data_IF_088007461949
#
_entry.id   IF_088007461949
#
_cell.length_a   1.000
_cell.length_b   1.000
_cell.length_c   1.000
_cell.angle_alpha   90.00
_cell.angle_beta   90.00
_cell.angle_gamma   90.00
#
_symmetry.space_group_name_H-M   'P 1'
#
loop_
_entity.id
_entity.type
_entity.pdbx_description
1 polymer ?
#
# COMPACT_ATOMS: atom_id res chain seq x y z
N UNK A 1 -1.82 14.07 -6.14
CA UNK A 1 -1.71 13.66 -4.71
C UNK A 1 -0.36 12.72 -4.57
N UNK A 2 0.39 12.94 -3.32
CA UNK A 2 1.86 12.20 -3.23
C UNK A 2 1.70 10.65 -2.67
N UNK A 3 1.31 9.65 -2.56
CA UNK A 3 1.01 8.84 -2.07
C UNK A 3 2.26 7.68 -1.82
N UNK A 4 2.43 7.81 -0.31
CA UNK A 4 3.34 6.67 0.24
C UNK A 4 2.60 5.43 0.98
N UNK A 5 2.57 4.50 -0.09
CA UNK A 5 2.16 3.02 0.87
C UNK A 5 3.31 2.43 0.84
N UNK A 6 2.83 1.25 2.01
CA UNK A 6 4.06 0.34 2.48
C UNK A 6 3.37 -0.50 2.59
N UNK A 7 3.61 -1.67 1.84
CA UNK A 7 3.40 -3.44 2.05
C UNK A 7 4.08 -4.03 3.34
N UNK A 8 3.61 -4.24 4.57
CA UNK A 8 4.85 -4.88 5.31
C UNK A 8 4.32 -6.57 4.94
N UNK A 9 5.50 -7.32 4.80
CA UNK A 9 4.97 -8.64 4.73
C UNK A 9 5.76 -8.93 5.89
N UNK A 10 5.06 -9.98 6.63
CA UNK A 10 5.66 -10.65 7.87
C UNK A 10 5.57 -12.33 7.96
N UNK A 11 6.41 -12.90 7.97
CA UNK A 11 6.23 -14.52 7.60
C UNK A 11 6.52 -15.08 9.20
N UNK A 12 4.91 -16.08 9.19
CA UNK A 12 5.57 -17.05 10.31
C UNK A 12 4.27 -17.98 10.28
N UNK A 13 4.82 -19.22 11.07
CA UNK A 13 4.46 -20.40 10.84
C UNK A 13 3.96 -20.50 9.28
N UNK A 14 5.11 -20.85 8.09
CA UNK A 14 4.87 -21.17 6.63
C UNK A 14 3.81 -20.13 6.28
N UNK A 15 3.17 -19.25 6.89
CA UNK A 15 2.22 -18.07 6.21
C UNK A 15 2.65 -16.33 6.09
N UNK A 16 2.32 -15.66 5.12
CA UNK A 16 2.78 -14.40 5.12
C UNK A 16 1.47 -13.32 5.45
N UNK A 17 2.01 -12.56 6.23
CA UNK A 17 0.76 -11.41 6.99
C UNK A 17 0.91 -9.90 6.49
N UNK A 18 0.33 -9.18 6.36
CA UNK A 18 0.53 -8.09 5.88
C UNK A 18 -0.44 -6.80 7.00
N UNK A 19 -0.28 -5.88 6.85
CA UNK A 19 -1.63 -4.98 7.41
C UNK A 19 -2.09 -4.17 6.03
N UNK A 20 -3.13 -4.01 6.52
CA UNK A 20 -4.35 -3.47 5.42
C UNK A 20 -5.34 -2.49 6.26
N UNK A 21 -6.02 -1.79 5.80
CA UNK A 21 -7.07 -0.50 6.91
C UNK A 21 -8.11 0.17 5.81
N UNK A 22 -9.37 0.04 6.28
CA UNK A 22 -9.98 0.44 4.96
C UNK A 22 -10.22 2.09 5.04
N UNK A 23 -10.67 2.23 3.88
CA UNK A 23 -10.30 3.80 4.21
C UNK A 23 -11.79 4.61 4.30
N UNK A 24 -11.81 5.59 5.20
CA UNK A 24 -13.33 6.29 5.37
C UNK A 24 -13.59 7.60 4.65
N UNK A 25 -11.87 7.81 4.13
CA UNK A 25 -12.63 9.51 4.07
C UNK A 25 -13.69 9.76 2.92
N UNK A 26 -13.92 11.03 2.46
CA UNK A 26 -15.04 10.90 1.35
C UNK A 26 -14.47 11.23 0.21
N UNK A 27 -13.76 10.31 -0.74
CA UNK A 27 -13.14 10.46 -1.89
C UNK A 27 -13.07 8.78 -2.44
N UNK A 28 -12.85 8.88 -3.91
CA UNK A 28 -13.06 8.42 -4.42
C UNK A 28 -12.82 7.07 -4.42
N UNK A 29 -12.00 6.60 -3.22
CA UNK A 29 -11.30 4.99 -3.11
C UNK A 29 -12.16 4.83 -1.39
N UNK A 30 -13.20 5.67 -0.80
CA UNK A 30 -14.23 5.42 0.27
C UNK A 30 -14.17 4.56 -0.05
N UNK A 31 -14.67 3.20 1.54
CA UNK A 31 -14.59 2.34 2.07
C UNK A 31 -13.92 0.94 1.50
N UNK A 32 -12.97 1.16 0.16
CA UNK A 32 -11.98 0.44 0.08
C UNK A 32 -10.76 0.39 1.14
N UNK A 33 -10.38 -0.89 0.86
CA UNK A 33 -9.05 -1.23 1.80
C UNK A 33 -8.03 -1.03 0.66
N UNK A 34 -6.61 -0.43 1.43
CA UNK A 34 -5.43 -0.13 1.24
C UNK A 34 -4.22 -0.86 2.05
N UNK A 35 -3.37 -0.69 1.72
CA UNK A 35 -2.07 -1.20 2.53
C UNK A 35 -1.91 0.35 3.20
N UNK A 36 -0.72 0.40 4.15
CA UNK A 36 -0.31 1.64 5.11
C UNK A 36 -0.66 2.34 4.40
N UNK A 37 -0.43 3.99 4.42
CA UNK A 37 -0.42 5.20 3.44
C UNK A 37 -0.31 6.16 4.35
N UNK A 38 1.10 6.50 3.98
CA UNK A 38 1.59 8.21 3.86
C UNK A 38 1.43 9.30 2.84
N UNK A 39 0.58 9.85 3.28
CA UNK A 39 0.30 11.22 2.25
C UNK A 39 0.87 12.20 1.92
N UNK A 40 2.21 13.13 1.06
CA UNK A 40 2.66 14.07 1.41
C UNK A 40 2.17 15.10 0.49
N UNK A 41 2.47 16.66 0.81
CA UNK A 41 1.81 17.77 0.70
C UNK A 41 2.09 18.19 -0.42
N UNK A 42 3.58 17.79 -1.14
CA UNK A 42 4.43 18.11 -2.47
C UNK A 42 5.21 16.98 -2.76
N UNK A 43 5.81 17.17 -4.24
CA UNK A 43 6.68 16.07 -4.54
C UNK A 43 8.25 15.81 -4.09
N UNK A 44 8.55 17.03 -3.59
CA UNK A 44 10.08 17.31 -2.43
C UNK A 44 9.82 16.43 -1.63
N UNK A 45 9.11 16.42 -0.57
CA UNK A 45 9.00 15.85 0.70
C UNK A 45 8.68 14.61 0.24
N UNK A 46 7.67 14.13 -0.67
CA UNK A 46 7.76 12.85 -1.19
C UNK A 46 8.98 11.83 -1.90
N UNK A 47 9.74 12.57 -2.46
CA UNK A 47 10.67 12.02 -2.92
C UNK A 47 11.72 12.30 -1.64
N UNK A 48 11.91 13.14 -1.15
CA UNK A 48 12.77 12.95 0.11
C UNK A 48 12.37 11.65 1.35
N UNK A 49 11.08 11.27 1.34
CA UNK A 49 10.90 10.27 1.77
C UNK A 49 11.10 9.10 1.50
N UNK A 50 11.74 8.46 0.17
CA UNK A 50 12.13 7.92 -0.71
C UNK A 50 13.13 6.72 0.05
N UNK A 51 12.89 5.48 0.31
CA UNK A 51 13.85 4.23 0.62
C UNK A 51 14.82 3.83 -0.59
N UNK A 52 15.68 2.87 0.27
CA UNK A 52 16.20 2.32 -0.45
C UNK A 52 15.96 0.29 -0.72
N UNK A 53 14.67 0.31 -0.03
CA UNK A 53 13.76 -0.93 -0.12
C UNK A 53 13.25 -0.82 -1.63
N UNK A 54 13.19 -2.38 -2.00
CA UNK A 54 12.12 -2.79 -3.24
C UNK A 54 10.97 -1.47 -3.24
N UNK A 55 10.42 -0.80 -4.40
CA UNK A 55 9.48 -0.25 -4.21
C UNK A 55 9.31 0.10 -6.00
N UNK A 56 7.62 0.15 -6.19
CA UNK A 56 7.21 0.94 -7.64
C UNK A 56 6.71 1.66 -7.29
N UNK A 57 7.34 2.79 -7.98
CA UNK A 57 6.44 4.04 -8.68
C UNK A 57 5.46 4.14 -9.68
N UNK A 58 4.40 4.67 -9.74
CA UNK A 58 3.05 5.01 -11.00
C UNK A 58 2.59 6.08 -10.46
N UNK A 59 2.15 6.36 -11.68
CA UNK A 59 1.38 7.95 -12.32
C UNK A 59 0.05 7.18 -12.35
N UNK A 60 -1.44 7.17 -12.09
CA UNK A 60 -2.50 7.05 -12.28
C UNK A 60 -3.29 8.19 -12.29
N UNK A 61 -4.25 8.56 -13.61
CA UNK A 61 -4.24 9.78 -13.79
C UNK A 61 -6.13 9.55 -13.80
N UNK A 62 -6.91 10.21 -13.01
CA UNK A 62 -8.37 10.15 -13.10
C UNK A 62 -8.65 11.82 -13.67
N UNK A 63 -10.09 11.46 -13.87
CA UNK A 63 -10.97 12.52 -14.70
C UNK A 63 -10.30 14.32 -13.59
N UNK A 64 -9.95 14.28 -13.14
CA UNK A 64 -9.79 15.75 -12.37
C UNK A 64 -8.64 15.81 -11.15
N UNK A 65 -7.77 14.60 -11.58
CA UNK A 65 -6.55 14.58 -10.02
C UNK A 65 -5.66 13.59 -11.02
N UNK A 66 -4.20 13.93 -10.85
CA UNK A 66 -3.25 12.98 -10.93
C UNK A 66 -2.65 12.46 -10.02
N UNK A 67 -2.36 11.13 -9.69
CA UNK A 67 -1.92 10.45 -8.20
C UNK A 67 -0.75 9.61 -9.14
N UNK A 68 0.10 10.35 -7.72
CA UNK A 68 1.60 9.55 -7.70
C UNK A 68 1.72 9.11 -6.63
N UNK A 69 1.85 7.66 -6.94
CA UNK A 69 1.91 6.37 -5.73
C UNK A 69 3.00 5.64 -5.88
N UNK A 70 3.41 5.58 -4.60
CA UNK A 70 5.05 4.66 -4.58
C UNK A 70 4.32 3.76 -3.55
N UNK A 71 4.91 2.25 -3.96
CA UNK A 71 4.16 0.96 -3.35
C UNK A 71 5.63 0.66 -2.67
N UNK A 72 6.15 0.79 -1.51
CA UNK A 72 7.54 -0.44 -1.02
C UNK A 72 7.20 -1.16 -0.49
N UNK A 73 8.08 -2.44 -1.06
CA UNK A 73 7.45 -3.86 0.11
C UNK A 73 8.84 -3.36 1.45
N UNK A 74 8.36 -3.71 2.52
CA UNK A 74 8.89 -4.04 3.97
C UNK A 74 8.83 -5.51 4.74
N UNK A 75 9.93 -6.34 3.97
CA UNK A 75 9.94 -7.55 4.69
C UNK A 75 10.43 -7.20 6.54
N UNK A 76 9.26 -7.56 7.19
CA UNK A 76 9.51 -7.56 8.89
C UNK A 76 9.84 -8.65 9.80
N UNK A 77 9.98 -8.87 11.17
CA UNK A 77 9.85 -10.27 11.70
C UNK A 77 8.38 -10.06 12.23
N UNK A 78 8.56 -8.79 12.64
CA UNK A 78 6.93 -8.48 13.68
C UNK A 78 6.20 -7.00 12.96
N UNK A 79 5.11 -7.76 12.30
CA UNK A 79 4.85 -6.57 12.50
C UNK A 79 4.26 -5.48 12.73
N UNK A 80 4.71 -4.14 13.09
CA UNK A 80 4.38 -2.77 13.31
C UNK A 80 3.03 -2.39 13.99
N UNK A 81 2.62 -2.49 15.03
CA UNK A 81 1.39 -1.71 15.47
C UNK A 81 1.22 -0.44 15.34
N UNK A 82 -0.04 -0.04 14.14
CA UNK A 82 -0.29 0.75 13.65
C UNK A 82 -2.03 1.18 13.63
N UNK A 83 -2.37 1.98 14.11
CA UNK A 83 -3.81 2.66 14.11
C UNK A 83 -4.54 2.60 13.05
N UNK A 84 -6.05 1.45 13.68
CA UNK A 84 -6.85 1.05 12.13
C UNK A 84 -6.56 0.64 11.47
N UNK A 85 -5.70 -0.52 11.31
CA UNK A 85 -4.96 -1.48 10.67
C UNK A 85 -5.59 -2.94 11.39
N UNK A 86 -5.80 -3.63 10.47
CA UNK A 86 -5.72 -5.10 10.53
C UNK A 86 -5.11 -5.95 9.95
N UNK A 87 -4.30 -6.95 10.53
CA UNK A 87 -3.69 -8.37 10.49
C UNK A 87 -4.39 -9.25 9.63
N UNK A 88 -3.98 -9.40 8.30
CA UNK A 88 -4.23 -10.57 7.04
C UNK A 88 -3.47 -11.60 6.46
N UNK A 89 -3.84 -12.45 6.29
CA UNK A 89 -3.23 -13.23 5.87
C UNK A 89 -2.80 -12.52 4.06
N UNK A 90 -1.67 -13.11 3.62
CA UNK A 90 -1.35 -12.56 2.10
C UNK A 90 -2.17 -13.44 1.16
N UNK A 91 -2.95 -14.63 1.55
CA UNK A 91 -3.16 -15.10 0.87
C UNK A 91 -5.32 -14.97 0.87
N UNK A 92 -5.76 -13.94 1.75
CA UNK A 92 -6.77 -13.38 1.90
C UNK A 92 -6.94 -11.96 1.22
N UNK A 93 -5.66 -11.44 0.87
CA UNK A 93 -6.41 -10.24 0.37
C UNK A 93 -7.24 -9.92 -0.91
N UNK A 94 -7.74 -11.42 -1.90
CA UNK A 94 -8.95 -11.32 -2.68
C UNK A 94 -10.55 -10.90 -1.82
N UNK A 95 -10.35 -11.54 -0.56
CA UNK A 95 -11.93 -11.28 0.02
C UNK A 95 -11.89 -9.73 0.28
N UNK A 96 -10.87 -8.86 -0.27
CA UNK A 96 -10.90 -7.46 0.53
C UNK A 96 -11.35 -6.74 -0.91
N UNK A 97 -12.01 -5.58 -0.92
CA UNK A 97 -12.25 -4.44 -2.09
C UNK A 97 -11.18 -3.83 -1.77
N UNK A 98 -10.02 -3.49 -3.29
CA UNK A 98 -8.76 -3.13 -2.98
C UNK A 98 -9.03 -2.29 -4.32
N UNK A 99 -8.14 -1.26 -4.43
CA UNK A 99 -8.82 -0.47 -5.86
C UNK A 99 -7.84 -0.74 -6.76
N UNK A 100 -7.79 -0.54 -7.71
CA UNK A 100 -7.56 -0.90 -9.34
C UNK A 100 -5.75 -0.44 -9.36
N UNK A 101 -5.77 0.83 -8.82
CA UNK A 101 -4.19 1.23 -8.63
C UNK A 101 -3.71 -0.34 -7.66
N UNK A 102 -3.80 -0.41 -6.96
CA UNK A 102 -3.27 -1.34 -5.64
C UNK A 102 -3.38 -2.38 -6.32
N UNK A 103 -4.56 -3.31 -7.10
CA UNK A 103 -4.35 -4.17 -7.87
C UNK A 103 -3.10 -4.48 -9.27
N UNK A 104 -3.49 -3.17 -9.80
CA UNK A 104 -2.29 -3.20 -10.82
C UNK A 104 -0.96 -3.45 -10.35
N UNK A 105 -0.20 -2.44 -9.02
CA UNK A 105 1.00 -2.74 -8.65
C UNK A 105 1.25 -4.12 -7.89
N UNK A 106 0.25 -4.91 -7.60
CA UNK A 106 0.22 -6.19 -6.87
C UNK A 106 0.73 -7.17 -8.19
N UNK A 107 0.30 -6.57 -9.23
CA UNK A 107 0.69 -7.49 -10.56
C UNK A 107 2.26 -7.58 -10.91
N UNK A 108 2.79 -6.20 -10.77
CA UNK A 108 4.21 -6.12 -10.90
C UNK A 108 4.83 -6.97 -10.06
N UNK A 109 4.42 -6.92 -8.81
CA UNK A 109 5.01 -7.68 -7.40
C UNK A 109 4.81 -9.10 -6.87
N UNK A 110 4.41 -9.82 -7.96
CA UNK A 110 4.07 -10.93 -8.07
C UNK A 110 5.31 -11.74 -8.15
N UNK A 111 6.10 -11.37 -8.50
CA UNK A 111 7.53 -12.50 -8.72
C UNK A 111 8.28 -12.41 -7.47
N UNK A 112 7.94 -11.17 -7.04
CA UNK A 112 8.57 -10.84 -5.39
C UNK A 112 8.39 -11.22 -4.46
N UNK A 113 6.87 -12.03 -4.22
CA UNK A 113 6.64 -12.18 -3.02
C UNK A 113 6.56 -13.58 -3.06
#
# INVERSE_FOLDING_TARGET
>A
RWLDYTIYLCKSNDELYTLIHQRTEQDIWKHLYEFVLNEYDNEEQWLAAATSHSSIATTHILSHQRLHARFTIRKVDILPVIPDTICIRWSELDQYALSRLTLKVLERFGGLI
#
